data_IF_584938488622
#
_entry.id   IF_584938488622
#
_cell.length_a   1.000
_cell.length_b   1.000
_cell.length_c   1.000
_cell.angle_alpha   90.00
_cell.angle_beta   90.00
_cell.angle_gamma   90.00
#
_symmetry.space_group_name_H-M   'P 1'
#
loop_
_entity.id
_entity.type
_entity.pdbx_description
1 polymer ?
#
# COMPACT_ATOMS: atom_id res chain seq x y z
N UNK A 1 16.21 -8.57 0.28
CA UNK A 1 15.90 -10.00 0.35
C UNK A 1 14.75 -9.96 1.29
N UNK A 2 13.58 -10.63 0.32
CA UNK A 2 12.10 -10.94 0.71
C UNK A 2 12.36 -12.18 1.97
N UNK A 3 10.93 -11.88 2.74
CA UNK A 3 11.66 -12.75 3.98
C UNK A 3 10.15 -13.77 3.51
N UNK A 4 11.32 -14.86 3.76
CA UNK A 4 10.63 -16.02 3.23
C UNK A 4 9.18 -16.76 3.84
N UNK A 5 8.03 -17.13 3.73
CA UNK A 5 7.08 -18.13 4.16
C UNK A 5 7.74 -18.88 5.22
N UNK A 6 8.67 -19.80 4.95
CA UNK A 6 9.48 -20.45 6.23
C UNK A 6 10.10 -20.09 6.98
N UNK A 7 11.01 -18.78 6.68
CA UNK A 7 11.57 -18.06 8.18
C UNK A 7 10.16 -17.05 9.21
N UNK A 8 9.24 -16.66 8.40
CA UNK A 8 7.87 -16.20 9.11
C UNK A 8 7.79 -17.43 10.25
N UNK A 9 7.65 -18.69 9.74
CA UNK A 9 7.35 -19.79 10.61
C UNK A 9 8.19 -20.11 11.85
N UNK A 10 9.14 -19.87 11.47
CA UNK A 10 10.18 -20.42 12.24
C UNK A 10 10.49 -19.93 13.64
N UNK A 11 10.38 -18.63 13.55
CA UNK A 11 10.24 -17.38 14.49
C UNK A 11 9.06 -17.76 15.26
N UNK A 12 8.80 -17.61 16.71
CA UNK A 12 7.72 -17.53 17.32
C UNK A 12 6.97 -16.10 16.98
N UNK A 13 6.01 -15.81 16.41
CA UNK A 13 5.83 -14.06 15.80
C UNK A 13 5.65 -13.59 17.19
N UNK A 14 5.16 -12.21 16.53
CA UNK A 14 4.83 -11.11 17.56
C UNK A 14 3.42 -11.13 17.72
N UNK A 15 3.50 -10.94 19.26
CA UNK A 15 1.83 -11.20 20.08
C UNK A 15 0.35 -10.90 19.04
N UNK A 16 0.50 -9.59 18.50
CA UNK A 16 -0.20 -8.85 17.85
C UNK A 16 -0.56 -9.74 16.17
N UNK A 17 0.43 -10.68 15.94
CA UNK A 17 -0.04 -11.62 14.65
C UNK A 17 0.02 -12.93 15.19
N UNK A 18 -0.22 -13.49 16.33
CA UNK A 18 -0.38 -15.03 17.44
C UNK A 18 -1.81 -15.25 16.84
N UNK A 19 -2.25 -14.26 17.01
CA UNK A 19 -4.32 -14.88 16.38
C UNK A 19 -4.33 -15.21 15.32
N UNK A 20 -3.82 -14.92 14.45
CA UNK A 20 -3.79 -15.27 12.74
C UNK A 20 -3.25 -16.43 12.47
N UNK A 21 -3.40 -17.86 12.94
CA UNK A 21 -3.09 -19.05 12.46
C UNK A 21 -2.01 -19.01 11.41
N UNK A 22 -2.54 -18.56 10.29
CA UNK A 22 -2.06 -18.77 8.81
C UNK A 22 -1.52 -16.89 8.33
N UNK A 23 -1.40 -16.06 9.53
CA UNK A 23 -0.47 -14.93 9.02
C UNK A 23 0.54 -14.96 8.08
N UNK A 24 0.81 -14.55 7.01
CA UNK A 24 1.47 -14.25 6.03
C UNK A 24 2.29 -13.08 5.31
N UNK A 25 1.33 -12.00 5.38
CA UNK A 25 1.53 -10.52 4.99
C UNK A 25 0.73 -9.58 5.54
N UNK A 26 1.15 -8.75 6.31
CA UNK A 26 0.13 -7.41 6.02
C UNK A 26 0.09 -6.70 5.08
N UNK A 27 -1.05 -6.35 4.31
CA UNK A 27 -1.02 -5.74 2.90
C UNK A 27 -1.65 -4.02 3.28
N UNK A 28 -0.87 -3.47 2.96
CA UNK A 28 -1.02 -1.62 3.30
C UNK A 28 -0.87 -0.44 1.98
N UNK A 29 -2.23 -0.61 1.83
CA UNK A 29 -1.87 1.14 1.04
C UNK A 29 -1.57 2.23 1.32
N UNK A 30 -0.29 2.41 1.36
CA UNK A 30 0.66 3.86 1.63
C UNK A 30 0.50 4.38 0.88
N UNK A 31 0.37 5.47 1.35
CA UNK A 31 -0.01 7.01 0.41
C UNK A 31 1.58 7.57 0.69
N UNK A 32 2.32 7.77 -0.36
CA UNK A 32 3.55 9.03 -0.03
C UNK A 32 2.74 10.44 -1.14
N UNK A 33 3.07 11.41 0.02
CA UNK A 33 3.02 12.49 -0.76
C UNK A 33 3.46 13.24 -1.57
N UNK A 34 3.34 13.75 -2.37
CA UNK A 34 4.32 14.39 -3.45
C UNK A 34 4.21 16.17 -3.86
N UNK A 35 5.11 16.31 -4.60
CA UNK A 35 5.28 18.03 -4.77
C UNK A 35 4.29 18.19 -5.98
N UNK A 36 3.73 19.13 -6.04
CA UNK A 36 2.10 19.16 -7.34
C UNK A 36 3.17 18.97 -8.61
N UNK A 37 2.27 18.25 -9.05
CA UNK A 37 3.22 17.86 -10.66
C UNK A 37 2.32 19.36 -11.31
N UNK A 38 3.61 19.67 -12.48
CA UNK A 38 3.04 20.92 -13.17
C UNK A 38 1.92 20.54 -14.59
N UNK A 39 1.69 19.11 -14.41
CA UNK A 39 0.99 18.91 -15.69
C UNK A 39 -0.25 18.72 -14.94
N UNK A 40 -1.34 19.60 -15.41
CA UNK A 40 -3.04 19.88 -14.75
C UNK A 40 -3.41 18.40 -14.82
N UNK A 41 -3.27 17.54 -15.58
CA UNK A 41 -3.93 16.74 -16.00
C UNK A 41 -3.02 15.04 -14.87
N UNK A 42 -2.15 15.36 -14.40
CA UNK A 42 -1.51 14.76 -13.73
C UNK A 42 -1.40 15.22 -12.26
N UNK A 43 -1.71 16.20 -12.03
CA UNK A 43 -2.06 16.95 -10.46
C UNK A 43 -3.42 16.27 -10.27
N UNK A 44 -4.59 16.57 -11.42
CA UNK A 44 -5.76 16.03 -11.25
C UNK A 44 -5.66 14.85 -10.49
N UNK A 45 -4.87 13.83 -11.21
CA UNK A 45 -5.27 12.75 -11.26
C UNK A 45 -4.73 12.03 -9.59
N UNK A 46 -3.62 12.40 -9.58
CA UNK A 46 -2.76 12.42 -7.86
C UNK A 46 -3.45 12.98 -6.79
N UNK A 47 -4.32 14.33 -6.92
CA UNK A 47 -4.68 14.84 -5.49
C UNK A 47 -5.91 14.13 -4.92
N UNK A 48 -5.99 13.73 -3.73
CA UNK A 48 -6.51 13.58 -3.24
C UNK A 48 -6.95 14.52 -2.35
N UNK A 49 -8.61 14.47 -2.30
CA UNK A 49 -9.29 15.15 -1.54
C UNK A 49 -9.22 14.94 -0.14
N UNK A 50 -9.20 13.64 0.60
CA UNK A 50 -9.18 13.18 1.77
C UNK A 50 -7.75 14.10 2.21
N UNK A 51 -6.58 13.92 1.86
CA UNK A 51 -5.43 14.72 2.10
C UNK A 51 -5.06 16.07 1.84
N UNK A 52 -6.37 16.58 0.67
CA UNK A 52 -5.82 17.60 0.88
C UNK A 52 -4.47 18.08 -0.22
N UNK A 53 -4.12 17.05 -1.51
CA UNK A 53 -2.44 17.25 -1.68
C UNK A 53 -2.04 16.03 -2.95
N UNK A 54 -1.55 16.03 -3.89
CA UNK A 54 -1.00 15.17 -4.44
C UNK A 54 -0.39 14.01 -3.39
N UNK A 55 -0.81 12.97 -4.02
CA UNK A 55 -0.45 11.73 -3.27
C UNK A 55 -0.21 10.43 -4.54
N UNK A 56 0.92 9.97 -4.10
CA UNK A 56 0.80 8.57 -5.08
C UNK A 56 0.95 7.35 -3.80
N UNK A 57 -0.22 6.24 -4.33
CA UNK A 57 -0.57 4.98 -3.81
C UNK A 57 0.06 3.98 -4.35
N UNK A 58 0.67 3.35 -3.13
CA UNK A 58 1.18 2.05 -3.56
C UNK A 58 0.58 0.86 -2.50
N UNK A 59 0.81 -0.31 -3.12
CA UNK A 59 0.01 -1.22 -2.53
C UNK A 59 1.25 -2.22 -2.24
N UNK A 60 1.63 -2.15 -0.60
CA UNK A 60 2.74 -2.74 0.34
C UNK A 60 2.30 -4.06 0.48
N UNK A 61 3.45 -4.95 0.72
CA UNK A 61 3.14 -6.17 1.32
C UNK A 61 4.39 -6.36 2.53
N UNK A 62 3.44 -6.67 3.80
CA UNK A 62 4.86 -6.18 4.69
C UNK A 62 4.76 -7.90 5.87
N UNK A 63 5.85 -8.21 6.08
CA UNK A 63 5.95 -9.77 6.78
C UNK A 63 5.94 -9.60 8.08
N UNK A 64 5.13 -10.40 8.89
CA UNK A 64 4.93 -10.22 10.21
C UNK A 64 6.47 -9.40 11.10
N UNK A 65 7.49 -9.22 10.70
CA UNK A 65 8.58 -9.10 11.10
C UNK A 65 8.42 -7.15 10.73
N UNK A 66 7.91 -6.95 10.00
CA UNK A 66 7.90 -5.09 9.04
C UNK A 66 8.96 -5.03 8.32
N UNK A 67 9.52 -6.13 7.83
CA UNK A 67 10.20 -6.36 6.48
C UNK A 67 9.33 -6.75 4.98
N UNK A 68 9.59 -5.17 4.12
CA UNK A 68 9.00 -5.24 3.03
C UNK A 68 8.80 -6.68 2.03
N UNK A 69 8.14 -7.05 1.74
CA UNK A 69 7.98 -8.19 0.97
C UNK A 69 7.25 -8.01 -0.60
N UNK A 70 6.43 -6.77 -0.58
CA UNK A 70 6.19 -6.67 -2.39
C UNK A 70 5.83 -4.90 -1.88
N UNK A 71 5.95 -4.42 -3.40
CA UNK A 71 6.08 -3.28 -3.42
C UNK A 71 5.12 -3.18 -5.06
N UNK A 72 4.12 -2.56 -5.78
CA UNK A 72 3.60 -2.20 -6.69
C UNK A 72 3.98 -1.28 -7.30
N UNK A 73 3.93 -1.09 -8.58
CA UNK A 73 3.71 -0.30 -9.33
C UNK A 73 2.84 0.89 -8.86
N UNK A 74 3.32 2.01 -8.73
CA UNK A 74 2.91 3.45 -7.64
C UNK A 74 1.58 3.63 -8.59
N UNK A 75 0.21 4.12 -8.07
CA UNK A 75 -1.29 4.30 -8.37
C UNK A 75 -1.29 5.67 -8.49
N UNK A 76 -1.14 6.37 -9.44
CA UNK A 76 -1.30 7.89 -9.94
C UNK A 76 -2.58 8.56 -9.68
N UNK A 77 -3.47 7.41 -9.08
CA UNK A 77 -4.98 7.97 -9.28
C UNK A 77 -5.67 8.16 -7.63
N UNK A 78 -5.45 9.59 -7.37
CA UNK A 78 -6.33 9.34 -6.21
C UNK A 78 -8.25 8.56 -5.78
N UNK A 79 -8.87 7.99 -4.75
CA UNK A 79 -9.36 7.20 -4.75
C UNK A 79 -10.99 8.33 -4.85
N UNK A 80 -11.81 8.69 -6.01
CA UNK A 80 -12.61 9.65 -6.31
C UNK A 80 -14.24 8.67 -6.25
N UNK A 81 -14.86 8.18 -5.14
CA UNK A 81 -16.00 7.55 -5.03
C UNK A 81 -16.15 6.50 -6.22
N UNK A 82 -17.98 6.91 -6.05
CA UNK A 82 -18.22 5.39 -6.81
C UNK A 82 -18.49 5.33 -8.39
N UNK A 83 -17.57 6.46 -8.61
CA UNK A 83 -17.94 6.51 -10.32
C UNK A 83 -16.49 5.27 -10.91
N UNK A 84 -15.48 5.01 -9.96
CA UNK A 84 -14.48 4.32 -10.45
C UNK A 84 -15.20 2.31 -11.00
N UNK A 85 -16.49 2.30 -10.35
CA UNK A 85 -16.94 0.79 -10.59
C UNK A 85 -16.91 0.83 -12.49
N UNK A 86 -17.37 1.68 -13.25
CA UNK A 86 -17.60 1.74 -14.50
C UNK A 86 -16.72 1.86 -15.58
N UNK A 87 -15.39 1.92 -14.91
CA UNK A 87 -13.86 1.39 -15.55
C UNK A 87 -13.22 -0.04 -15.57
N UNK A 88 -14.08 -1.13 -15.11
CA UNK A 88 -13.52 -2.11 -15.31
C UNK A 88 -13.88 -2.89 -16.20
#
# INVERSE_FOLDING_TARGET
MFVSRHLQKRIDRPEAYKAFENFRVCIDTTEVRIQSPDNLEQQGNTYSDYKSGNVWLYLIGISCWGGMSFISPGLSRSWRGPDMLNDL
#
